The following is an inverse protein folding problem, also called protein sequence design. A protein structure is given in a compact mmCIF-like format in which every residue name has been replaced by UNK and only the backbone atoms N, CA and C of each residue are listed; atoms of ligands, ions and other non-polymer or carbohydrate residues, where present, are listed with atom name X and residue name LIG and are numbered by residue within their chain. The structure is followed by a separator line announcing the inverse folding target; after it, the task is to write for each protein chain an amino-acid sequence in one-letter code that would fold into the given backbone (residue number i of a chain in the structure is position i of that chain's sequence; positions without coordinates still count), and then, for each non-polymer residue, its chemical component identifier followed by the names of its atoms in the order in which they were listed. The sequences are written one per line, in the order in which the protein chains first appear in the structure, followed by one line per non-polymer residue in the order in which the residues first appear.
data_IF_908295664563
#
_entry.id   IF_908295664563
#
_cell.length_a   1.000
_cell.length_b   1.000
_cell.length_c   1.000
_cell.angle_alpha   90.00
_cell.angle_beta   90.00
_cell.angle_gamma   90.00
#
_symmetry.space_group_name_H-M   'P 1'
#
loop_
_entity.id
_entity.type
_entity.pdbx_description
1 polymer ?
#
# COMPACT_ATOMS: atom_id res chain seq x y z
N UNK A 1 0.82 25.62 -13.52
CA UNK A 1 0.91 25.06 -11.44
C UNK A 1 0.12 26.04 -10.66
N UNK A 2 -1.47 25.95 -10.85
CA UNK A 2 -1.76 24.72 -10.94
C UNK A 2 -3.67 24.44 -10.91
N UNK A 3 -4.13 23.67 -12.26
CA UNK A 3 -5.61 23.98 -12.18
C UNK A 3 -6.31 22.75 -11.17
N UNK A 4 -6.16 22.09 -10.24
CA UNK A 4 -6.64 21.45 -9.24
C UNK A 4 -5.93 21.34 -8.33
N UNK A 5 -4.78 22.05 -7.25
CA UNK A 5 -4.02 22.24 -6.29
C UNK A 5 -4.22 21.07 -5.55
N UNK A 6 -2.96 20.59 -6.59
CA UNK A 6 -2.48 19.23 -6.35
C UNK A 6 -0.78 19.61 -5.42
N UNK A 7 -1.09 19.22 -4.07
CA UNK A 7 0.18 19.46 -3.39
C UNK A 7 1.58 17.92 -3.86
N UNK A 8 2.56 18.20 -4.05
CA UNK A 8 3.63 16.99 -4.44
C UNK A 8 3.96 17.08 -3.04
N UNK A 9 5.06 16.29 -2.35
CA UNK A 9 5.47 15.62 -1.41
C UNK A 9 7.00 15.09 -2.16
N UNK A 10 7.72 15.95 -2.29
CA UNK A 10 9.39 15.64 -3.44
C UNK A 10 9.87 14.72 -2.25
N UNK A 11 9.64 14.49 -0.66
CA UNK A 11 10.64 13.60 -0.48
C UNK A 11 9.90 12.30 -0.43
N UNK A 12 8.55 11.66 -0.90
CA UNK A 12 7.91 10.72 -1.66
C UNK A 12 8.12 10.04 -2.59
N UNK A 13 8.97 10.94 -3.63
CA UNK A 13 9.18 10.68 -5.28
C UNK A 13 10.94 10.18 -5.45
N UNK A 14 10.40 9.36 -6.31
CA UNK A 14 11.61 8.31 -7.08
C UNK A 14 11.81 8.81 -8.81
N UNK A 15 12.87 9.88 -8.73
CA UNK A 15 13.26 10.04 -10.27
C UNK A 15 14.53 9.70 -10.72
N UNK A 16 13.90 9.11 -12.31
CA UNK A 16 15.45 8.05 -12.85
C UNK A 16 16.03 6.80 -12.05
N UNK A 17 14.89 6.25 -11.23
CA UNK A 17 15.46 4.58 -10.95
C UNK A 17 15.47 3.31 -12.02
N UNK A 18 16.03 2.83 -12.14
CA UNK A 18 15.52 1.52 -12.48
C UNK A 18 14.89 0.20 -11.73
N UNK A 19 14.36 0.61 -10.61
CA UNK A 19 13.80 0.13 -10.19
C UNK A 19 12.94 0.88 -8.96
N UNK A 20 11.18 0.75 -9.21
CA UNK A 20 10.53 1.48 -8.57
C UNK A 20 9.51 0.70 -7.57
N UNK A 21 9.23 0.60 -6.34
CA UNK A 21 8.35 0.35 -5.58
C UNK A 21 6.65 0.76 -6.11
N UNK A 22 5.92 0.34 -7.04
CA UNK A 22 4.92 1.32 -6.74
C UNK A 22 3.55 0.01 -6.56
N UNK A 23 2.45 0.32 -5.69
CA UNK A 23 1.47 -0.47 -5.76
C UNK A 23 1.73 -1.83 -4.80
N UNK A 24 2.75 -1.96 -4.90
CA UNK A 24 2.66 -3.24 -4.15
C UNK A 24 3.68 -4.30 -4.97
N UNK A 25 4.02 -3.68 -6.02
CA UNK A 25 4.85 -4.11 -6.94
C UNK A 25 6.21 -3.71 -6.96
N UNK A 26 7.23 -4.73 -7.34
CA UNK A 26 8.77 -3.88 -7.69
C UNK A 26 8.82 -4.32 -9.13
N UNK A 27 8.71 -2.71 -9.93
CA UNK A 27 8.58 -2.22 -11.12
C UNK A 27 9.77 -2.33 -11.98
N UNK A 28 10.50 -3.66 -12.70
CA UNK A 28 12.09 -3.06 -12.74
C UNK A 28 11.79 -2.88 -14.56
N UNK A 29 12.81 -2.56 -15.07
CA UNK A 29 12.60 -2.02 -16.83
C UNK A 29 12.24 -3.39 -17.88
N UNK A 30 12.03 -4.35 -17.53
CA UNK A 30 11.96 -5.47 -18.07
C UNK A 30 11.12 -6.41 -17.60
N UNK A 31 10.81 -6.69 -16.06
CA UNK A 31 9.89 -7.52 -15.28
C UNK A 31 9.06 -6.67 -14.45
N UNK A 32 7.68 -7.22 -14.26
CA UNK A 32 6.89 -6.73 -12.93
C UNK A 32 7.21 -7.92 -11.80
N UNK A 33 7.53 -7.51 -10.96
CA UNK A 33 7.64 -8.34 -9.75
C UNK A 33 6.75 -8.49 -8.65
N UNK A 34 5.88 -8.95 -8.15
CA UNK A 34 5.11 -8.95 -6.99
C UNK A 34 5.56 -8.85 -5.70
N UNK A 35 5.39 -7.91 -5.19
CA UNK A 35 6.04 -7.25 -3.64
C UNK A 35 6.01 -8.45 -2.52
N UNK A 36 6.46 -9.80 -2.02
CA UNK A 36 6.30 -10.51 -1.67
C UNK A 36 5.45 -10.14 0.00
N UNK A 37 5.32 -8.69 0.15
CA UNK A 37 4.95 -8.70 1.93
C UNK A 37 3.95 -8.00 1.76
N UNK A 38 3.15 -8.27 0.33
CA UNK A 38 1.85 -8.32 0.33
C UNK A 38 1.16 -9.23 0.44
N UNK A 39 1.93 -10.50 0.83
CA UNK A 39 1.40 -11.69 0.79
C UNK A 39 0.98 -11.80 2.26
N UNK A 40 0.31 -10.89 2.71
CA UNK A 40 -0.78 -11.21 3.65
C UNK A 40 -1.95 -12.80 3.44
N UNK A 41 -2.27 -14.02 3.64
CA UNK A 41 -3.31 -14.54 3.11
C UNK A 41 -4.34 -13.68 3.34
N UNK A 42 -5.01 -13.69 2.19
CA UNK A 42 -6.30 -12.86 2.39
C UNK A 42 -7.43 -13.13 3.48
N UNK A 43 -7.35 -14.54 3.99
CA UNK A 43 -7.89 -14.74 5.04
C UNK A 43 -7.13 -14.18 6.43
N UNK A 44 -6.26 -14.28 6.39
CA UNK A 44 -5.56 -13.58 7.62
C UNK A 44 -5.78 -11.83 7.66
N UNK A 45 -6.13 -11.40 6.20
CA UNK A 45 -6.53 -9.52 5.95
C UNK A 45 -7.56 -9.84 6.84
N UNK A 46 -8.68 -10.43 5.89
CA UNK A 46 -10.39 -10.60 6.56
C UNK A 46 -10.31 -10.54 8.23
N UNK A 47 -9.66 -11.63 8.47
CA UNK A 47 -9.34 -12.13 10.07
C UNK A 47 -9.19 -10.79 11.26
N UNK A 48 -8.23 -10.11 10.71
CA UNK A 48 -7.22 -9.11 11.03
C UNK A 48 -8.22 -7.71 11.25
N UNK A 49 -9.13 -7.86 9.71
CA UNK A 49 -10.16 -6.17 9.92
C UNK A 49 -11.05 -6.55 10.64
N UNK A 50 -11.83 -8.02 10.77
CA UNK A 50 -12.93 -8.46 11.36
C UNK A 50 -12.49 -8.44 12.95
N UNK A 51 -10.67 -8.49 13.51
CA UNK A 51 -10.81 -8.45 14.65
C UNK A 51 -10.96 -6.59 15.27
N UNK A 52 -10.67 -5.98 14.48
CA UNK A 52 -10.45 -4.52 14.62
C UNK A 52 -12.08 -3.91 14.84
N UNK A 53 -12.88 -4.57 13.68
CA UNK A 53 -14.37 -4.24 13.94
C UNK A 53 -14.76 -4.57 15.61
N UNK A 54 -14.42 -5.82 15.55
CA UNK A 54 -15.05 -6.34 16.99
C UNK A 54 -14.10 -5.51 17.93
N UNK A 55 -12.92 -5.03 18.52
CA UNK A 55 -12.21 -4.87 19.44
C UNK A 55 -13.07 -3.15 19.09
N UNK A 56 -13.14 -2.35 17.94
CA UNK A 56 -14.21 -1.32 18.20
C UNK A 56 -15.59 -1.03 18.98
N UNK A 57 -16.50 -2.23 19.11
CA UNK A 57 -17.03 -2.76 19.65
C UNK A 57 -17.10 -3.14 21.03
N UNK A 58 -16.09 -2.94 21.59
CA UNK A 58 -15.76 -3.78 22.55
C UNK A 58 -16.42 -3.77 23.59
N UNK A 59 -16.67 -2.36 23.83
CA UNK A 59 -17.35 -1.63 25.16
C UNK A 59 -18.66 -2.01 25.40
N UNK A 60 -19.24 -1.97 23.82
CA UNK A 60 -20.62 -2.54 24.11
C UNK A 60 -21.49 -4.12 23.88
N UNK A 61 -20.11 -4.73 24.13
CA UNK A 61 -19.87 -6.63 24.31
C UNK A 61 -19.13 -6.71 25.91
#
# INVERSE_FOLDING_TARGET
LDKYSLFYKLEKYEFNIKEVKFLGYIILYKEIKINKTRLVPEIARKTLVFLDFCNFYRRFI
#
